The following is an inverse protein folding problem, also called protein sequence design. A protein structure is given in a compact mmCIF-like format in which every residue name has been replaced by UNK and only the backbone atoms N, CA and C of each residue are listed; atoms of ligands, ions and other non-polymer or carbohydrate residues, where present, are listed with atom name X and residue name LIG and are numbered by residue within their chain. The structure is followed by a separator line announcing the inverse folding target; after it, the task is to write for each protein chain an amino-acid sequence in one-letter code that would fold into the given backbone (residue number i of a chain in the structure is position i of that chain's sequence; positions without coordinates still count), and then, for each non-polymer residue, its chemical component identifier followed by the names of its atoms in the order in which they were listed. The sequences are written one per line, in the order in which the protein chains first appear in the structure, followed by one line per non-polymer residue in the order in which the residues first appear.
data_IF_184704241506
#
_entry.id   IF_184704241506
#
_cell.length_a   1.000
_cell.length_b   1.000
_cell.length_c   1.000
_cell.angle_alpha   90.00
_cell.angle_beta   90.00
_cell.angle_gamma   90.00
#
_symmetry.space_group_name_H-M   'P 1'
#
loop_
_entity.id
_entity.type
_entity.pdbx_description
1 polymer ?
#
# COMPACT_ATOMS: atom_id res chain seq x y z
N UNK A 1 -26.97 11.71 46.23
CA UNK A 1 -25.64 12.29 46.57
C UNK A 1 -24.85 11.76 45.55
N UNK A 2 -24.19 12.33 44.33
CA UNK A 2 -24.06 13.64 43.99
C UNK A 2 -23.64 13.59 42.19
N UNK A 3 -23.81 14.62 41.73
CA UNK A 3 -23.31 14.93 40.27
C UNK A 3 -21.89 15.44 40.54
N UNK A 4 -20.97 15.61 39.53
CA UNK A 4 -20.84 15.64 38.24
C UNK A 4 -19.32 15.84 38.02
N UNK A 5 -18.46 15.28 36.54
CA UNK A 5 -17.73 15.99 35.81
C UNK A 5 -17.43 15.53 34.73
N UNK A 6 -17.48 15.54 33.77
CA UNK A 6 -16.27 15.89 32.28
C UNK A 6 -15.70 15.09 32.01
N UNK A 7 -15.48 14.38 30.53
CA UNK A 7 -14.59 14.27 29.28
C UNK A 7 -15.06 14.62 28.50
N UNK A 8 -14.50 15.71 27.52
CA UNK A 8 -14.56 16.60 27.01
C UNK A 8 -13.79 16.27 25.71
N UNK A 9 -14.61 16.83 24.45
CA UNK A 9 -13.62 16.94 22.80
C UNK A 9 -12.78 15.22 22.52
N UNK A 10 -13.63 14.58 21.76
CA UNK A 10 -13.55 14.05 20.72
C UNK A 10 -14.68 13.09 19.82
N UNK A 11 -15.29 13.69 19.40
CA UNK A 11 -16.65 13.37 18.61
C UNK A 11 -17.22 13.96 17.39
N UNK A 12 -16.36 14.71 16.33
CA UNK A 12 -16.59 15.02 15.02
C UNK A 12 -16.09 14.71 14.03
N UNK A 13 -15.34 13.12 14.48
CA UNK A 13 -15.73 12.25 13.49
C UNK A 13 -16.04 11.21 12.76
N UNK A 14 -17.37 10.94 14.10
CA UNK A 14 -18.23 9.97 13.99
C UNK A 14 -19.81 10.58 14.11
N UNK A 15 -19.89 10.82 12.53
CA UNK A 15 -20.95 11.23 12.19
C UNK A 15 -21.66 11.71 10.76
N UNK A 16 -20.52 10.72 9.35
CA UNK A 16 -21.29 11.56 8.39
C UNK A 16 -22.34 10.36 7.98
N UNK A 17 -22.70 9.96 8.95
CA UNK A 17 -23.74 8.80 8.51
C UNK A 17 -25.13 8.81 8.61
N UNK A 18 -25.64 9.24 7.48
CA UNK A 18 -26.88 9.39 7.31
C UNK A 18 -27.13 10.20 5.85
N UNK A 19 -27.60 9.11 4.91
CA UNK A 19 -28.94 8.97 4.35
C UNK A 19 -29.45 9.86 3.42
N UNK A 20 -29.25 9.84 2.26
CA UNK A 20 -30.00 10.22 0.84
C UNK A 20 -29.19 11.66 0.65
N UNK A 21 -28.87 11.37 -0.72
CA UNK A 21 -28.06 12.63 -1.30
C UNK A 21 -26.65 12.89 -1.15
N UNK A 22 -26.28 12.56 -0.02
CA UNK A 22 -24.60 13.05 0.56
C UNK A 22 -23.38 12.80 -1.27
N UNK A 23 -23.22 13.62 -1.82
CA UNK A 23 -22.60 13.61 -2.57
C UNK A 23 -21.24 13.83 -1.92
N UNK A 24 -20.45 13.38 -1.56
CA UNK A 24 -19.37 13.51 -1.35
C UNK A 24 -17.90 14.06 -2.20
N UNK A 25 -17.47 15.15 -2.04
CA UNK A 25 -16.61 15.72 -3.19
C UNK A 25 -15.01 15.87 -2.00
N UNK A 26 -14.37 14.77 -2.69
CA UNK A 26 -12.78 15.25 -2.02
C UNK A 26 -12.06 16.39 -2.71
N UNK A 27 -11.81 17.08 -2.33
CA UNK A 27 -10.82 18.36 -3.10
C UNK A 27 -9.63 18.37 -2.37
N UNK A 28 -8.45 18.98 -2.77
CA UNK A 28 -7.55 19.56 -2.43
C UNK A 28 -7.14 19.83 -1.06
N UNK A 29 -6.17 19.58 -0.42
CA UNK A 29 -6.11 19.66 1.42
C UNK A 29 -7.09 18.81 2.03
N UNK A 30 -8.29 18.01 1.32
CA UNK A 30 -8.81 17.35 2.37
C UNK A 30 -8.03 15.28 2.34
N UNK A 31 -8.32 14.81 3.10
CA UNK A 31 -7.88 13.52 2.83
C UNK A 31 -8.82 12.36 3.92
N UNK A 32 -9.70 11.46 2.74
CA UNK A 32 -10.68 10.17 3.28
C UNK A 32 -9.24 9.49 4.27
N UNK A 33 -9.59 9.25 5.22
CA UNK A 33 -8.79 8.21 5.75
C UNK A 33 -9.71 6.57 6.19
N UNK A 34 -8.76 5.40 6.19
CA UNK A 34 -9.26 4.69 6.34
C UNK A 34 -10.09 4.30 7.70
N UNK A 35 -11.04 3.78 7.62
CA UNK A 35 -11.71 2.99 9.24
C UNK A 35 -10.52 2.28 9.55
N UNK A 36 -10.56 2.79 11.27
CA UNK A 36 -10.13 2.30 12.31
C UNK A 36 -10.12 0.40 12.31
N UNK A 37 -9.76 -0.15 11.81
CA UNK A 37 -9.96 -1.67 12.40
C UNK A 37 -9.54 -1.73 14.04
N UNK A 38 -10.24 -2.41 14.47
CA UNK A 38 -9.40 -3.20 15.84
C UNK A 38 -8.82 -3.40 15.91
N UNK A 39 -7.80 -3.86 15.02
CA UNK A 39 -6.63 -4.50 14.80
C UNK A 39 -5.25 -3.95 13.91
N UNK A 40 -4.16 -3.14 13.95
CA UNK A 40 -3.59 -2.39 13.15
C UNK A 40 -2.99 -3.31 12.34
N UNK A 41 -3.18 -4.81 11.75
CA UNK A 41 -2.73 -5.54 11.37
C UNK A 41 -2.53 -5.37 9.69
N UNK A 42 -3.55 -4.43 9.22
CA UNK A 42 -4.13 -3.77 7.88
C UNK A 42 -3.33 -2.41 7.42
N UNK A 43 -2.78 -1.70 8.49
CA UNK A 43 -2.06 0.17 8.23
C UNK A 43 -3.00 0.40 7.95
N UNK A 44 -2.30 2.15 8.35
CA UNK A 44 -3.80 3.26 8.19
C UNK A 44 -3.55 3.51 6.89
N UNK A 45 -4.74 3.75 5.83
CA UNK A 45 -4.59 4.29 4.67
C UNK A 45 -5.26 5.80 4.59
N UNK A 46 -5.06 6.02 3.61
CA UNK A 46 -5.55 7.58 3.01
C UNK A 46 -6.28 7.81 1.69
N UNK A 47 -6.85 8.41 0.95
CA UNK A 47 -7.09 8.76 -0.30
C UNK A 47 -7.36 10.33 -0.33
N UNK A 48 -6.54 11.25 -1.10
CA UNK A 48 -6.30 12.85 -1.13
C UNK A 48 -6.43 12.90 -2.85
N UNK A 49 -6.34 14.19 -2.97
CA UNK A 49 -6.48 14.66 -3.73
C UNK A 49 -5.68 15.76 -3.96
N UNK A 50 -4.22 15.60 -5.03
CA UNK A 50 -3.23 16.47 -4.72
C UNK A 50 -2.81 16.70 -6.64
N UNK A 51 -2.19 18.11 -6.89
CA UNK A 51 -1.08 17.89 -8.08
C UNK A 51 -2.28 17.60 -9.49
N UNK A 52 -3.37 17.34 -9.41
CA UNK A 52 -4.56 16.56 -10.29
C UNK A 52 -3.93 16.17 -10.44
N UNK A 53 -4.33 14.89 -9.48
CA UNK A 53 -4.30 13.53 -8.93
C UNK A 53 -5.01 13.18 -7.90
N UNK A 54 -5.75 11.95 -8.34
CA UNK A 54 -6.43 11.57 -7.02
C UNK A 54 -4.81 10.41 -6.89
N UNK A 55 -4.43 10.53 -5.23
CA UNK A 55 -4.04 9.65 -4.93
C UNK A 55 -4.31 8.68 -3.70
N UNK A 56 -3.71 7.30 -2.95
CA UNK A 56 -4.20 6.73 -2.17
C UNK A 56 -2.91 6.02 -1.48
N UNK A 57 -2.46 6.40 -0.34
CA UNK A 57 -1.33 6.16 0.28
C UNK A 57 -1.33 5.29 1.31
N UNK A 58 -0.86 4.40 2.02
CA UNK A 58 -0.21 3.52 2.92
C UNK A 58 0.41 4.47 3.85
N UNK A 59 -0.12 4.87 4.86
CA UNK A 59 0.24 5.71 5.78
C UNK A 59 1.71 5.09 7.08
N UNK A 60 2.65 4.70 5.82
CA UNK A 60 3.96 4.22 6.40
C UNK A 60 4.83 5.09 6.84
N UNK A 61 6.31 5.00 7.09
CA UNK A 61 7.25 6.12 7.49
C UNK A 61 8.65 6.15 6.28
N UNK A 62 7.97 6.93 5.25
CA UNK A 62 7.51 8.09 4.91
C UNK A 62 5.74 7.40 4.03
N UNK A 63 5.04 8.15 4.25
CA UNK A 63 3.73 7.40 3.42
C UNK A 63 3.77 7.29 1.81
N UNK A 64 3.43 5.89 1.18
CA UNK A 64 3.99 4.98 0.05
C UNK A 64 2.23 5.41 -0.71
N UNK A 65 2.48 6.10 -1.61
CA UNK A 65 1.55 5.76 -2.49
C UNK A 65 1.79 4.75 -3.43
N UNK A 66 0.21 3.67 -3.03
CA UNK A 66 -0.22 3.18 -3.71
C UNK A 66 -1.33 2.64 -5.05
N UNK A 67 -1.79 3.67 -5.45
CA UNK A 67 -2.36 4.41 -6.41
C UNK A 67 -2.32 5.64 -6.24
N UNK A 68 -2.64 6.25 -7.78
CA UNK A 68 -2.57 7.96 -8.80
C UNK A 68 -3.39 7.32 -9.86
N UNK A 69 -4.21 8.17 -9.55
CA UNK A 69 -5.24 8.91 -11.03
C UNK A 69 -5.27 9.93 -11.55
N UNK A 70 -4.76 9.98 -12.68
CA UNK A 70 -4.63 11.97 -12.88
C UNK A 70 -5.97 12.15 -13.17
N UNK A 71 -6.55 13.38 -13.00
CA UNK A 71 -7.79 13.62 -13.39
C UNK A 71 -8.08 15.17 -14.44
N UNK A 72 -6.96 15.32 -15.16
CA UNK A 72 -6.57 15.85 -15.81
C UNK A 72 -6.78 17.92 -15.84
N UNK A 73 -8.01 18.34 -16.31
CA UNK A 73 -8.68 19.62 -16.08
C UNK A 73 -8.88 19.57 -14.47
N UNK A 74 -9.19 18.68 -13.89
CA UNK A 74 -10.63 18.25 -13.05
C UNK A 74 -9.24 18.52 -11.42
N UNK A 75 -9.78 19.18 -10.33
CA UNK A 75 -8.80 19.19 -9.06
C UNK A 75 -9.98 18.77 -7.79
N UNK A 76 -10.94 17.82 -8.26
CA UNK A 76 -11.57 16.93 -7.27
C UNK A 76 -12.17 15.79 -7.80
N UNK A 77 -12.45 15.06 -7.14
CA UNK A 77 -13.29 13.95 -7.37
C UNK A 77 -14.23 13.78 -6.36
N UNK A 78 -15.98 13.08 -7.38
CA UNK A 78 -17.13 13.45 -6.94
C UNK A 78 -17.33 12.40 -6.44
N UNK A 79 -17.88 11.22 -5.49
CA UNK A 79 -19.19 10.56 -5.12
C UNK A 79 -20.32 10.99 -5.46
N UNK A 80 -21.36 10.71 -6.72
CA UNK A 80 -22.72 10.89 -7.05
C UNK A 80 -23.38 10.64 -8.05
N UNK A 81 -24.34 10.35 -8.22
CA UNK A 81 -25.49 9.42 -8.75
C UNK A 81 -24.98 8.20 -9.80
N UNK A 82 -24.44 7.50 -9.03
CA UNK A 82 -23.58 6.38 -9.52
C UNK A 82 -22.46 6.22 -10.55
N UNK A 83 -21.43 7.42 -10.20
CA UNK A 83 -19.88 7.31 -10.82
C UNK A 83 -19.02 7.96 -9.64
N UNK A 84 -17.95 7.77 -9.40
CA UNK A 84 -16.88 8.09 -8.89
C UNK A 84 -15.55 7.73 -9.93
N UNK A 85 -14.67 8.67 -9.95
CA UNK A 85 -13.35 9.01 -10.85
C UNK A 85 -13.46 8.45 -12.41
N UNK A 86 -14.69 8.71 -13.17
CA UNK A 86 -15.34 8.44 -14.53
C UNK A 86 -15.54 6.84 -14.00
N UNK A 87 -15.57 6.09 -13.14
CA UNK A 87 -15.89 4.69 -13.26
C UNK A 87 -17.70 4.91 -12.78
N UNK A 88 -18.22 3.71 -13.29
CA UNK A 88 -19.55 3.43 -13.30
C UNK A 88 -19.66 2.89 -11.78
N UNK A 89 -21.10 2.79 -11.31
CA UNK A 89 -21.46 2.26 -9.71
C UNK A 89 -22.84 2.15 -10.28
N UNK A 90 -23.40 0.89 -9.91
CA UNK A 90 -24.92 0.83 -9.70
C UNK A 90 -25.86 2.10 -9.16
N UNK A 91 -26.77 2.76 -9.84
CA UNK A 91 -27.00 3.68 -9.11
C UNK A 91 -28.13 3.53 -7.61
N UNK A 92 -27.74 4.56 -7.18
CA UNK A 92 -28.22 4.53 -5.65
C UNK A 92 -29.85 5.16 -5.88
N UNK A 93 -30.76 4.05 -4.98
CA UNK A 93 -31.87 4.82 -4.71
C UNK A 93 -32.71 4.79 -3.26
N UNK A 94 -33.76 5.59 -3.21
CA UNK A 94 -34.27 5.70 -2.05
C UNK A 94 -34.20 4.15 -1.18
N UNK A 95 -34.86 3.31 -1.87
CA UNK A 95 -34.85 1.92 -1.49
C UNK A 95 -33.86 1.40 -1.47
N UNK A 96 -32.55 1.70 -2.39
CA UNK A 96 -31.19 1.21 -2.05
C UNK A 96 -30.25 2.03 -1.54
N UNK A 97 -30.21 3.25 -0.30
CA UNK A 97 -29.06 3.91 -0.34
C UNK A 97 -28.08 3.04 -0.40
N UNK A 98 -26.84 4.40 -0.74
CA UNK A 98 -25.09 3.71 -1.12
C UNK A 98 -24.47 5.01 0.32
N UNK A 99 -22.99 3.77 0.54
CA UNK A 99 -22.31 4.80 0.80
C UNK A 99 -20.70 4.42 0.24
N UNK A 100 -19.98 5.00 0.19
CA UNK A 100 -18.18 5.15 -0.12
C UNK A 100 -17.68 4.65 1.33
N UNK A 101 -16.63 3.69 1.32
CA UNK A 101 -15.86 4.06 2.53
C UNK A 101 -14.16 3.42 2.11
N UNK A 102 -13.38 3.97 2.49
CA UNK A 102 -11.97 3.41 2.48
C UNK A 102 -11.74 2.50 3.80
N UNK A 103 -11.45 1.19 3.49
CA UNK A 103 -11.37 0.01 4.02
C UNK A 103 -9.83 -0.02 5.01
N UNK A 104 -9.96 -0.68 5.65
CA UNK A 104 -9.12 -0.48 6.28
C UNK A 104 -7.97 -1.38 6.00
N UNK A 105 -8.08 -2.47 4.75
CA UNK A 105 -7.02 -3.16 3.63
C UNK A 105 -6.86 -2.56 2.82
N UNK A 106 -7.26 -0.99 2.35
CA UNK A 106 -7.09 0.28 1.69
C UNK A 106 -7.76 -0.04 0.68
N UNK A 107 -8.79 -0.60 0.15
CA UNK A 107 -9.75 -0.22 -0.64
C UNK A 107 -10.77 0.37 -0.78
N UNK A 108 -11.11 0.80 -1.54
CA UNK A 108 -12.36 2.24 -1.67
C UNK A 108 -13.41 1.56 -2.31
N UNK A 109 -14.46 0.70 -1.01
CA UNK A 109 -15.30 0.10 -1.54
C UNK A 109 -16.77 0.98 -1.66
N UNK A 110 -17.58 0.54 -2.44
CA UNK A 110 -19.59 1.34 -2.27
C UNK A 110 -20.02 -0.24 -1.82
N UNK A 111 -20.78 0.42 -0.64
CA UNK A 111 -21.81 -0.51 -0.28
C UNK A 111 -23.52 -0.04 -0.32
N UNK A 112 -24.63 -0.67 -0.92
CA UNK A 112 -25.68 -0.70 -1.13
C UNK A 112 -26.16 -1.78 0.12
N UNK A 113 -27.32 -1.06 0.57
CA UNK A 113 -28.57 -1.45 1.26
C UNK A 113 -29.61 -2.35 0.02
N UNK A 114 -29.51 -3.77 0.68
CA UNK A 114 -30.08 -4.54 -0.49
C UNK A 114 -30.87 -5.66 0.78
N UNK A 115 -32.14 -5.55 0.85
CA UNK A 115 -32.60 -6.56 1.88
C UNK A 115 -32.32 -6.43 3.26
N UNK A 116 -31.74 -5.19 3.92
CA UNK A 116 -31.96 -4.84 4.98
C UNK A 116 -30.39 -5.23 5.03
N UNK A 117 -29.37 -5.90 4.41
CA UNK A 117 -27.81 -6.18 4.28
C UNK A 117 -27.24 -4.86 3.70
N UNK A 118 -26.18 -4.47 4.29
CA UNK A 118 -25.17 -4.01 3.08
C UNK A 118 -24.06 -4.41 2.48
N UNK A 119 -24.22 -4.68 1.54
CA UNK A 119 -23.66 -5.46 0.21
C UNK A 119 -22.49 -4.38 -0.44
N UNK A 120 -21.58 -5.15 -0.91
CA UNK A 120 -20.54 -4.06 -1.64
C UNK A 120 -21.04 -4.66 -2.90
N UNK A 121 -21.15 -3.09 -3.81
CA UNK A 121 -21.62 -3.44 -5.11
C UNK A 121 -20.53 -2.89 -6.29
N UNK A 122 -19.32 -1.94 -5.31
CA UNK A 122 -18.37 -1.56 -6.46
C UNK A 122 -16.64 -1.81 -5.12
N UNK A 123 -16.01 -1.78 -6.18
CA UNK A 123 -14.18 -1.70 -5.73
C UNK A 123 -13.50 -0.67 -6.61
N UNK A 124 -12.93 0.41 -6.52
CA UNK A 124 -12.95 1.09 -6.99
C UNK A 124 -11.52 1.47 -7.72
N UNK A 125 -10.59 0.76 -7.00
CA UNK A 125 -9.04 0.85 -7.36
C UNK A 125 -8.86 -0.23 -7.68
N UNK A 126 -9.29 -1.42 -7.62
CA UNK A 126 -8.56 -2.60 -7.45
C UNK A 126 -8.37 -2.39 -9.16
N UNK A 127 -9.21 -2.46 -10.13
CA UNK A 127 -9.22 -2.67 -11.71
C UNK A 127 -7.81 -1.14 -12.36
N UNK A 128 -7.71 -0.86 -11.59
CA UNK A 128 -6.89 0.81 -12.38
C UNK A 128 -5.22 0.50 -11.20
N UNK A 129 -5.19 -0.08 -10.21
CA UNK A 129 -4.02 -0.84 -9.27
C UNK A 129 -3.16 -1.60 -10.19
N UNK A 130 -1.85 -1.59 -10.81
CA UNK A 130 -0.78 -2.60 -11.50
C UNK A 130 -0.99 -3.48 -10.39
N UNK A 131 -1.29 -4.84 -10.48
CA UNK A 131 -0.89 -6.30 -10.27
C UNK A 131 -2.62 -6.21 -9.29
N UNK A 132 -3.59 -5.63 -9.61
CA UNK A 132 -4.89 -5.55 -9.05
C UNK A 132 -4.83 -5.68 -7.58
N UNK A 133 -5.53 -6.74 -6.91
CA UNK A 133 -5.42 -7.31 -5.69
C UNK A 133 -3.86 -7.41 -5.01
N UNK A 134 -2.96 -7.70 -5.54
CA UNK A 134 -1.89 -7.79 -5.36
C UNK A 134 -1.00 -6.06 -5.25
N UNK A 135 -1.70 -5.43 -6.05
CA UNK A 135 -1.06 -4.09 -5.75
C UNK A 135 -1.60 -3.41 -4.43
N UNK A 136 -2.38 -3.71 -3.36
CA UNK A 136 -2.60 -3.64 -2.24
C UNK A 136 -1.15 -3.60 -1.12
N UNK A 137 -0.80 -2.78 -0.66
CA UNK A 137 0.29 -2.85 0.57
C UNK A 137 0.56 -3.81 1.48
N UNK A 138 -1.00 -4.18 1.76
CA UNK A 138 -0.85 -5.16 2.83
C UNK A 138 -1.46 -6.81 2.59
N UNK A 139 -1.66 -6.41 0.87
CA UNK A 139 -2.56 -8.33 0.71
C UNK A 139 -1.84 -8.96 0.74
N UNK A 140 -0.59 -9.57 1.00
CA UNK A 140 0.08 -10.65 1.68
C UNK A 140 1.02 -10.51 3.25
N UNK A 141 0.54 -8.77 3.44
CA UNK A 141 1.36 -8.95 5.41
C UNK A 141 2.46 -8.62 4.79
N UNK A 142 3.40 -8.44 5.76
CA UNK A 142 4.69 -7.95 6.10
C UNK A 142 6.06 -9.27 4.92
N UNK A 143 6.77 -8.95 4.57
CA UNK A 143 7.62 -9.93 3.48
C UNK A 143 6.91 -11.05 2.67
N UNK A 144 5.84 -10.81 2.78
CA UNK A 144 4.83 -12.00 1.78
C UNK A 144 5.10 -11.15 0.68
N UNK A 145 5.18 -12.40 -0.57
CA UNK A 145 4.95 -12.42 -1.85
C UNK A 145 3.35 -12.76 -2.22
N UNK A 146 2.99 -11.90 -3.08
CA UNK A 146 1.48 -12.01 -3.49
C UNK A 146 1.70 -12.57 -5.44
N UNK A 147 1.07 -13.54 -5.77
CA UNK A 147 0.94 -13.91 -7.36
C UNK A 147 0.17 -13.51 -7.99
N UNK A 148 0.22 -13.92 -8.96
CA UNK A 148 -1.03 -13.01 -10.17
C UNK A 148 -2.54 -13.22 -9.72
N UNK A 149 -2.69 -14.81 -9.02
CA UNK A 149 -4.12 -15.09 -8.20
C UNK A 149 -4.11 -14.49 -6.87
N UNK A 150 -3.77 -13.97 -6.30
CA UNK A 150 -4.17 -13.59 -4.99
C UNK A 150 -3.27 -14.47 -3.88
N UNK A 151 -2.87 -15.43 -4.64
CA UNK A 151 -2.25 -16.40 -3.49
C UNK A 151 -1.05 -15.30 -2.50
N UNK A 152 -0.44 -15.97 -1.70
CA UNK A 152 0.49 -15.04 -0.49
C UNK A 152 1.43 -16.49 -0.56
N UNK A 153 3.12 -16.37 -0.37
CA UNK A 153 4.33 -17.43 -0.03
C UNK A 153 5.39 -16.29 0.85
N UNK A 154 5.58 -16.63 1.11
CA UNK A 154 7.37 -16.34 1.93
C UNK A 154 8.02 -16.40 1.19
N UNK A 155 9.57 -15.98 1.17
CA UNK A 155 10.84 -16.30 0.56
C UNK A 155 11.15 -17.54 0.73
N UNK A 156 11.34 -18.14 0.37
CA UNK A 156 11.98 -19.44 0.32
C UNK A 156 13.68 -19.64 -0.57
N UNK A 157 13.85 -19.87 0.42
CA UNK A 157 15.97 -20.08 0.05
C UNK A 157 15.64 -20.96 -0.90
N UNK A 158 16.30 -21.51 -2.17
CA UNK A 158 16.96 -22.64 -3.02
C UNK A 158 17.88 -23.96 -1.96
N UNK A 159 18.19 -23.32 -0.89
CA UNK A 159 19.17 -24.14 -0.11
C UNK A 159 18.62 -24.87 0.76
N UNK A 160 17.08 -24.83 1.24
CA UNK A 160 16.48 -25.39 2.46
C UNK A 160 16.46 -24.80 3.65
N UNK A 161 16.70 -23.35 3.95
CA UNK A 161 16.81 -22.48 5.27
C UNK A 161 16.15 -21.50 4.91
N UNK A 162 14.66 -21.21 4.98
CA UNK A 162 14.14 -20.06 5.25
C UNK A 162 14.71 -19.38 5.83
N UNK A 163 14.92 -18.11 5.19
CA UNK A 163 15.55 -16.75 6.48
C UNK A 163 13.90 -15.86 6.98
N UNK A 164 12.85 -16.10 5.75
CA UNK A 164 11.93 -15.66 6.12
C UNK A 164 10.74 -16.76 6.53
N UNK A 165 10.07 -16.93 7.77
CA UNK A 165 8.87 -17.87 7.76
C UNK A 165 7.51 -16.88 7.81
N UNK A 166 6.18 -18.03 7.48
CA UNK A 166 5.15 -17.52 7.64
C UNK A 166 4.19 -17.64 9.24
N UNK A 167 3.67 -16.36 9.24
CA UNK A 167 2.95 -16.05 10.39
C UNK A 167 2.46 -16.72 11.13
N UNK A 168 1.23 -16.77 9.83
CA UNK A 168 0.36 -18.35 10.07
C UNK A 168 0.10 -18.97 9.01
N UNK A 169 0.43 -20.74 8.96
CA UNK A 169 0.32 -21.16 8.07
C UNK A 169 -1.40 -21.57 7.71
N UNK A 170 -1.98 -21.17 8.42
CA UNK A 170 -3.39 -21.29 7.74
C UNK A 170 -3.73 -20.18 7.12
N UNK A 171 -3.33 -18.54 7.26
CA UNK A 171 -3.84 -17.56 6.71
C UNK A 171 -2.39 -16.88 6.34
N UNK A 172 -2.19 -17.27 5.16
CA UNK A 172 -0.89 -17.00 4.53
C UNK A 172 -0.63 -15.09 4.23
N UNK A 173 -2.26 -14.74 4.06
CA UNK A 173 -2.67 -13.68 3.69
C UNK A 173 -1.67 -12.42 4.98
N UNK A 174 -1.69 -13.08 6.10
CA UNK A 174 -1.14 -12.17 7.78
C UNK A 174 0.58 -12.08 7.22
N UNK A 175 0.73 -12.58 6.07
CA UNK A 175 2.33 -12.50 5.96
C UNK A 175 3.37 -13.22 6.79
N UNK A 176 4.89 -12.80 6.24
CA UNK A 176 5.93 -13.60 6.86
C UNK A 176 6.73 -12.80 7.86
N UNK A 177 7.76 -13.38 8.75
CA UNK A 177 8.58 -12.90 9.67
C UNK A 177 10.18 -13.77 9.22
N UNK A 178 11.02 -12.28 9.70
CA UNK A 178 12.75 -13.04 9.50
C UNK A 178 12.87 -13.79 10.84
N UNK A 179 13.25 -15.13 10.35
CA UNK A 179 13.47 -15.91 11.32
C UNK A 179 14.45 -15.42 11.79
N UNK A 180 15.51 -14.48 11.89
CA UNK A 180 16.57 -13.39 12.50
C UNK A 180 16.23 -12.40 12.21
N UNK A 181 15.74 -11.81 13.91
CA UNK A 181 15.52 -10.22 13.50
C UNK A 181 16.53 -9.43 12.86
N UNK A 182 16.73 -8.42 12.20
CA UNK A 182 17.70 -7.15 11.73
C UNK A 182 17.37 -6.36 13.29
N UNK A 183 18.84 -6.55 13.75
CA UNK A 183 19.34 -5.55 14.97
C UNK A 183 20.84 -4.48 14.83
N UNK A 184 20.69 -3.25 15.05
CA UNK A 184 21.61 -2.72 15.20
C UNK A 184 23.21 -2.78 15.17
N UNK A 185 23.25 -3.66 16.68
CA UNK A 185 24.29 -4.32 17.26
C UNK A 185 25.07 -4.91 16.27
N UNK A 186 24.02 -5.70 15.64
CA UNK A 186 25.23 -6.98 14.57
C UNK A 186 25.30 -6.52 13.03
N UNK A 187 25.02 -5.00 12.88
CA UNK A 187 25.07 -4.73 11.95
C UNK A 187 26.07 -4.97 10.69
N UNK A 188 27.07 -5.60 11.06
CA UNK A 188 28.62 -5.87 10.46
C UNK A 188 27.48 -7.74 9.83
N UNK A 189 27.09 -8.00 10.21
CA UNK A 189 26.49 -9.52 9.94
C UNK A 189 24.87 -9.29 8.53
N UNK A 190 25.29 -7.97 8.84
CA UNK A 190 23.76 -7.62 7.66
C UNK A 190 24.10 -7.92 6.07
N UNK A 191 23.10 -8.57 5.38
CA UNK A 191 23.66 -9.12 3.94
C UNK A 191 22.57 -8.07 2.97
N UNK A 192 22.57 -7.77 1.98
CA UNK A 192 21.64 -7.63 1.08
C UNK A 192 21.61 -8.86 0.21
N UNK A 193 19.77 -9.82 0.23
CA UNK A 193 19.64 -10.53 -0.88
C UNK A 193 18.73 -9.96 -2.10
N UNK A 194 19.02 -10.11 -2.96
CA UNK A 194 18.75 -9.68 -4.26
C UNK A 194 17.59 -10.37 -4.48
N UNK A 195 15.94 -10.36 -4.72
CA UNK A 195 15.08 -10.64 -4.98
C UNK A 195 14.62 -10.57 -6.28
N UNK A 196 15.12 -11.61 -7.17
CA UNK A 196 14.57 -11.97 -8.43
C UNK A 196 13.47 -12.23 -8.66
N UNK A 197 12.60 -11.53 -9.51
CA UNK A 197 11.27 -11.50 -10.58
C UNK A 197 10.64 -11.15 -9.35
N UNK A 198 10.76 -10.05 -8.56
CA UNK A 198 9.67 -9.11 -7.75
C UNK A 198 9.08 -8.12 -8.01
N UNK A 199 8.24 -7.49 -7.53
CA UNK A 199 8.13 -5.89 -8.07
C UNK A 199 7.48 -5.69 -6.48
N UNK A 200 7.16 -4.28 -6.68
CA UNK A 200 6.55 -3.26 -5.52
C UNK A 200 5.26 -2.62 -5.86
N UNK A 201 4.70 -2.50 -5.06
CA UNK A 201 3.58 -1.53 -5.49
C UNK A 201 3.76 -0.28 -5.72
N UNK A 202 4.27 -0.02 -5.09
CA UNK A 202 4.78 1.71 -5.05
C UNK A 202 5.63 1.85 -6.58
N UNK A 203 5.57 1.39 -7.14
CA UNK A 203 6.52 1.39 -8.45
C UNK A 203 4.83 0.95 -9.87
N UNK A 204 5.11 1.90 -10.47
CA UNK A 204 4.04 2.09 -12.08
C UNK A 204 5.33 2.67 -13.21
N UNK A 205 5.74 1.82 -14.09
CA UNK A 205 6.14 2.15 -14.94
C UNK A 205 5.19 2.82 -16.48
N UNK A 206 3.84 2.33 -16.05
CA UNK A 206 3.32 2.78 -17.17
C UNK A 206 2.41 3.41 -16.97
N UNK A 207 2.58 4.38 -16.13
CA UNK A 207 1.33 5.74 -15.89
C UNK A 207 1.93 6.90 -15.33
N UNK A 208 2.76 6.91 -15.10
CA UNK A 208 3.19 8.17 -14.03
C UNK A 208 3.81 9.25 -15.29
N UNK A 209 2.78 10.27 -15.72
CA UNK A 209 2.52 10.95 -16.39
C UNK A 209 2.69 12.52 -15.71
N UNK A 210 2.98 12.09 -14.41
CA UNK A 210 3.25 13.40 -13.42
C UNK A 210 4.84 13.07 -13.08
N UNK A 211 5.79 14.21 -13.90
CA UNK A 211 7.05 14.90 -14.14
C UNK A 211 6.89 14.25 -12.38
N UNK A 212 6.05 14.76 -11.43
CA UNK A 212 7.15 14.88 -9.97
C UNK A 212 6.58 14.20 -8.96
N UNK A 213 5.93 12.75 -9.36
CA UNK A 213 5.07 12.06 -8.45
C UNK A 213 5.99 10.64 -7.92
N UNK A 214 7.64 10.95 -8.25
CA UNK A 214 8.02 9.94 -8.35
C UNK A 214 8.49 10.11 -6.47
N UNK A 215 7.89 10.58 -5.31
CA UNK A 215 7.53 11.41 -4.20
C UNK A 215 8.39 11.25 -3.16
N UNK A 216 9.34 9.68 -3.58
CA UNK A 216 10.51 8.99 -2.50
C UNK A 216 12.07 8.47 -3.32
N UNK A 217 11.83 8.76 -4.27
CA UNK A 217 12.86 7.86 -5.16
C UNK A 217 14.03 9.02 -4.91
N UNK A 218 15.29 8.91 -4.37
CA UNK A 218 16.39 9.53 -4.02
C UNK A 218 17.32 9.39 -5.94
N UNK A 219 16.94 9.78 -7.08
CA UNK A 219 17.37 9.84 -8.25
C UNK A 219 18.57 10.11 -8.36
N UNK A 220 19.70 11.07 -7.30
CA UNK A 220 21.13 11.20 -7.30
C UNK A 220 21.59 9.65 -6.98
N UNK A 221 21.15 9.35 -6.05
CA UNK A 221 21.88 8.03 -5.37
C UNK A 221 21.91 6.70 -6.41
N UNK A 222 23.46 6.20 -6.85
CA UNK A 222 23.78 5.15 -7.63
C UNK A 222 23.50 3.78 -6.95
N UNK A 223 23.38 2.46 -7.73
CA UNK A 223 23.09 1.27 -7.23
C UNK A 223 23.91 0.87 -6.00
N UNK A 224 24.89 1.22 -6.03
CA UNK A 224 25.99 0.67 -4.90
C UNK A 224 25.94 1.32 -4.10
N UNK A 225 25.80 2.66 -3.98
CA UNK A 225 25.46 3.83 -2.59
C UNK A 225 24.14 3.57 -1.64
N UNK A 226 23.07 2.96 -2.72
CA UNK A 226 21.91 2.62 -2.26
C UNK A 226 21.81 1.16 -1.41
N UNK A 227 22.30 0.44 -1.39
CA UNK A 227 22.42 -0.83 -1.05
C UNK A 227 23.49 -0.27 0.31
N UNK A 228 24.44 0.04 0.30
CA UNK A 228 25.50 0.41 1.23
C UNK A 228 24.89 1.37 2.13
N UNK A 229 23.68 2.34 2.06
CA UNK A 229 23.09 3.04 3.07
C UNK A 229 22.24 2.00 3.48
N UNK A 230 21.55 1.27 2.69
CA UNK A 230 20.06 0.34 3.47
C UNK A 230 20.76 -0.11 4.60
N UNK A 231 22.66 -0.60 4.79
CA UNK A 231 23.33 -1.51 5.19
C UNK A 231 23.59 -1.07 6.52
N UNK A 232 24.13 0.22 6.52
CA UNK A 232 24.11 1.38 7.26
C UNK A 232 23.18 1.69 8.20
N UNK A 233 21.92 1.88 7.47
CA UNK A 233 21.03 2.78 8.14
C UNK A 233 20.19 1.56 9.01
N UNK A 234 20.42 1.51 10.18
CA UNK A 234 19.45 0.18 11.41
C UNK A 234 18.08 0.63 10.69
N UNK A 235 17.32 1.66 10.57
CA UNK A 235 15.71 1.41 9.92
C UNK A 235 15.64 0.47 9.41
N UNK A 236 16.63 0.43 7.77
CA UNK A 236 16.56 -0.30 6.54
C UNK A 236 16.60 -1.41 6.79
N UNK A 237 15.11 -1.85 6.26
CA UNK A 237 14.77 -3.06 5.87
C UNK A 237 14.90 -3.75 4.67
N UNK A 238 14.96 -3.11 3.94
CA UNK A 238 15.13 -3.32 2.19
C UNK A 238 15.43 -1.88 1.65
N UNK A 239 16.35 -2.33 -0.19
CA UNK A 239 16.18 -1.03 -0.68
C UNK A 239 15.68 -1.80 -1.93
N UNK A 240 14.79 -0.47 -2.40
CA UNK A 240 14.26 -0.44 -3.65
C UNK A 240 15.11 -0.04 -4.68
N UNK A 241 15.38 -0.08 -5.55
CA UNK A 241 16.55 0.56 -6.67
C UNK A 241 15.57 0.23 -8.38
N UNK A 242 15.34 1.35 -8.56
CA UNK A 242 14.62 1.27 -9.95
C UNK A 242 15.66 1.95 -11.12
N UNK A 243 15.89 1.35 -12.26
CA UNK A 243 16.85 1.38 -13.15
C UNK A 243 16.30 2.61 -14.44
N UNK A 244 15.41 2.01 -14.92
CA UNK A 244 14.43 3.11 -15.46
C UNK A 244 13.28 3.06 -15.36
N UNK A 245 12.86 4.60 -14.91
CA UNK A 245 11.43 5.71 -14.40
C UNK A 245 11.10 6.72 -15.47
N UNK A 246 9.74 6.77 -15.71
CA UNK A 246 9.49 7.86 -16.69
C UNK A 246 10.04 7.19 -18.38
N UNK A 247 9.75 8.88 -18.81
CA UNK A 247 9.82 8.98 -20.33
C UNK A 247 11.52 9.30 -20.17
N UNK A 248 12.45 10.16 -19.61
CA UNK A 248 13.70 10.71 -18.79
C UNK A 248 14.47 9.17 -18.89
N UNK A 249 13.73 8.12 -18.42
CA UNK A 249 14.32 6.49 -17.84
C UNK A 249 15.76 7.14 -16.88
N UNK A 250 14.84 7.77 -15.89
CA UNK A 250 15.81 8.05 -15.21
C UNK A 250 15.61 6.67 -13.85
N UNK A 251 16.97 7.00 -13.11
CA UNK A 251 17.34 5.76 -11.92
C UNK A 251 16.77 6.14 -10.61
N UNK A 252 16.60 5.61 -9.69
CA UNK A 252 16.25 6.08 -8.62
C UNK A 252 16.10 4.98 -7.50
N UNK A 253 16.78 5.39 -5.99
CA UNK A 253 16.77 4.96 -4.89
C UNK A 253 15.80 5.22 -3.98
N UNK A 254 15.03 3.65 -3.23
CA UNK A 254 13.97 4.01 -1.98
C UNK A 254 14.51 3.14 -1.13
N UNK A 255 15.39 3.80 0.08
CA UNK A 255 15.26 2.97 1.51
C UNK A 255 14.03 2.80 2.41
N UNK A 256 13.79 1.19 2.65
CA UNK A 256 12.38 1.47 3.13
C UNK A 256 12.32 0.67 4.46
N UNK A 257 11.71 1.31 5.49
CA UNK A 257 11.91 0.79 6.79
C UNK A 257 11.05 -0.38 7.11
N UNK A 258 9.81 -0.20 6.72
CA UNK A 258 9.47 -2.18 6.31
C UNK A 258 9.06 -2.49 5.28
N UNK A 259 8.68 -3.83 4.99
CA UNK A 259 8.76 -4.91 4.17
C UNK A 259 7.57 -5.19 4.16
N UNK A 260 6.58 -4.47 3.51
CA UNK A 260 5.46 -4.67 2.90
C UNK A 260 5.46 -5.66 1.78
N UNK A 261 4.04 -5.65 1.59
CA UNK A 261 3.79 -7.20 0.34
C UNK A 261 4.41 -6.75 -1.00
N UNK A 262 5.23 -7.65 -1.15
CA UNK A 262 5.76 -8.43 -2.23
C UNK A 262 4.99 -8.66 -4.06
N UNK A 263 5.67 -8.07 -5.19
CA UNK A 263 4.73 -8.64 -6.16
C UNK A 263 4.98 -9.39 -6.97
N UNK A 264 4.80 -10.65 -6.73
CA UNK A 264 5.81 -12.06 -8.00
C UNK A 264 5.25 -11.43 -9.50
N UNK A 265 6.91 -11.05 -10.07
CA UNK A 265 6.89 -10.47 -11.32
C UNK A 265 7.01 -12.14 -12.63
N UNK A 266 5.51 -12.39 -12.85
CA UNK A 266 5.36 -14.17 -13.45
C UNK A 266 6.44 -13.34 -15.32
N UNK A 267 7.05 -12.96 -15.38
CA UNK A 267 8.02 -12.53 -16.63
C UNK A 267 7.96 -11.33 -17.08
N UNK A 268 6.94 -10.34 -16.75
CA UNK A 268 6.83 -8.61 -16.66
C UNK A 268 8.61 -8.53 -16.25
N UNK A 269 9.20 -7.48 -17.51
CA UNK A 269 10.31 -6.68 -17.58
C UNK A 269 10.09 -5.07 -16.64
N UNK A 270 9.60 -5.22 -15.58
CA UNK A 270 9.85 -4.45 -13.97
C UNK A 270 11.33 -4.16 -14.12
N UNK A 271 11.83 -2.38 -14.48
CA UNK A 271 13.22 -2.20 -14.42
C UNK A 271 13.26 -1.96 -12.61
N UNK A 272 13.31 -2.98 -12.04
CA UNK A 272 13.29 -3.00 -10.88
C UNK A 272 14.26 -3.99 -9.73
N UNK A 273 14.59 -3.86 -8.82
CA UNK A 273 14.92 -4.94 -8.13
C UNK A 273 14.69 -4.80 -6.66
N UNK A 274 14.44 -5.22 -5.89
CA UNK A 274 13.98 -5.03 -4.06
C UNK A 274 15.48 -5.68 -4.01
N UNK A 275 16.42 -5.56 -2.85
CA UNK A 275 17.31 -5.99 -1.68
C UNK A 275 16.65 -5.91 -0.26
N UNK A 276 16.71 -7.24 -0.11
CA UNK A 276 15.87 -7.41 1.14
C UNK A 276 17.46 -7.42 2.25
N UNK A 277 17.42 -6.86 3.23
CA UNK A 277 18.24 -6.68 3.88
C UNK A 277 17.63 -7.81 4.89
N UNK A 278 19.00 -9.11 5.33
CA UNK A 278 18.81 -10.00 6.14
C UNK A 278 19.72 -10.40 7.11
N UNK A 279 20.19 -11.01 7.93
CA UNK A 279 21.04 -11.70 8.80
C UNK A 279 21.86 -12.60 8.01
N UNK A 280 22.98 -12.53 8.29
CA UNK A 280 24.07 -13.73 7.23
C UNK A 280 23.66 -14.92 8.79
N UNK A 281 23.00 -16.00 8.31
CA UNK A 281 23.69 -17.20 8.59
C UNK A 281 24.72 -17.52 8.77
N UNK A 282 25.73 -17.72 10.67
CA UNK A 282 26.41 -18.46 10.72
C UNK A 282 26.50 -20.17 10.20
N UNK A 283 26.90 -20.39 9.14
CA UNK A 283 27.14 -21.34 8.69
C UNK A 283 27.76 -22.38 9.65
N UNK A 284 27.88 -22.72 10.63
CA UNK A 284 28.51 -23.36 11.92
C UNK A 284 29.23 -24.43 10.45
N UNK A 285 30.42 -24.27 10.43
CA UNK A 285 31.86 -24.81 10.02
C UNK A 285 31.89 -26.36 10.49
#
# INVERSE_FOLDING_TARGET
MAQPHNWSVASTAILKKLMLHASLTLVPGQKLTSSTASNWSHGLYSLTVQDYSLLAFVESNPPLPYFESYLFLINYVKFENGSFNGQLIPAASTSSPQFMQLEPDGHLKVYQLVDSNWTVVANLLTSQIRGGECGYPMSCGNYGICSSNGQCSCLEEATGSSTVKLTNYTQPNLGCSLVIPISCDHSQYHTLLELKNTSYFNFNSEYTFSYNNIYYLDRKTELKDCKMSCLKYCSCKAAFFAYHVGYDSEKGCLLLSEVLSLIKNDGAVDNITVFLKLHKSQDTQ
#
